data_IF_395374110313
#
_entry.id   IF_395374110313
#
_cell.length_a   1.000
_cell.length_b   1.000
_cell.length_c   1.000
_cell.angle_alpha   90.00
_cell.angle_beta   90.00
_cell.angle_gamma   90.00
#
_symmetry.space_group_name_H-M   'P 1'
#
loop_
_entity.id
_entity.type
_entity.pdbx_description
1 polymer ?
#
# COMPACT_ATOMS: atom_id res chain seq x y z
N UNK A 1 -12.57 -16.78 15.07
CA UNK A 1 -11.72 -15.00 14.03
C UNK A 1 -10.72 -14.68 14.16
N UNK A 2 -10.01 -14.91 14.67
CA UNK A 2 -8.25 -14.58 15.38
C UNK A 2 -7.75 -15.41 14.70
N UNK A 3 -7.86 -16.82 14.30
CA UNK A 3 -7.05 -17.46 13.61
C UNK A 3 -7.53 -17.37 12.35
N UNK A 4 -8.25 -17.54 11.74
CA UNK A 4 -8.73 -16.82 10.19
C UNK A 4 -7.86 -15.94 10.00
N UNK A 5 -8.27 -14.75 10.57
CA UNK A 5 -7.27 -13.38 10.24
C UNK A 5 -5.94 -13.62 9.99
N UNK A 6 -5.19 -14.42 11.21
CA UNK A 6 -3.98 -14.81 11.08
C UNK A 6 -3.58 -15.61 9.81
N UNK A 7 -3.68 -16.77 9.60
CA UNK A 7 -4.36 -17.78 8.32
C UNK A 7 -3.94 -16.71 7.03
N UNK A 8 -5.45 -15.69 7.22
CA UNK A 8 -5.08 -15.05 5.93
C UNK A 8 -4.03 -14.06 5.27
N UNK A 9 -3.26 -13.01 6.88
CA UNK A 9 -2.61 -12.51 6.53
C UNK A 9 -1.51 -12.87 6.20
N UNK A 10 -0.61 -14.33 7.24
CA UNK A 10 0.37 -14.89 6.64
C UNK A 10 -0.25 -15.67 5.29
N UNK A 11 -1.13 -16.13 4.40
CA UNK A 11 -1.16 -16.52 2.92
C UNK A 11 -0.76 -14.73 2.49
N UNK A 12 -1.81 -13.98 2.81
CA UNK A 12 -0.83 -12.27 1.54
C UNK A 12 0.28 -12.33 1.64
N UNK A 13 0.96 -12.47 2.88
CA UNK A 13 2.90 -12.17 3.25
C UNK A 13 3.40 -13.06 2.26
N UNK A 14 2.86 -14.28 2.33
CA UNK A 14 3.91 -15.21 1.49
C UNK A 14 3.56 -15.41 -0.04
N UNK A 15 1.93 -14.77 -0.33
CA UNK A 15 1.84 -14.33 -1.97
C UNK A 15 2.10 -13.17 -2.65
N UNK A 16 2.62 -11.77 -1.48
CA UNK A 16 3.10 -10.80 -1.85
C UNK A 16 4.89 -11.04 -2.14
N UNK A 17 5.18 -11.77 -1.01
CA UNK A 17 6.74 -12.37 -1.69
C UNK A 17 7.08 -12.84 -3.04
N UNK A 18 5.94 -13.91 -2.86
CA UNK A 18 5.99 -14.30 -4.60
C UNK A 18 5.82 -13.29 -5.52
N UNK A 19 5.14 -12.17 -5.81
CA UNK A 19 5.32 -11.45 -6.30
C UNK A 19 6.44 -10.15 -6.43
N UNK A 20 6.45 -10.22 -5.36
CA UNK A 20 8.49 -9.51 -5.27
C UNK A 20 8.97 -10.13 -5.86
N UNK A 21 9.25 -11.35 -5.72
CA UNK A 21 10.34 -12.35 -6.85
C UNK A 21 10.56 -12.16 -7.81
N UNK A 22 9.36 -12.19 -8.10
CA UNK A 22 8.83 -12.17 -9.70
C UNK A 22 9.10 -10.95 -10.26
N UNK A 23 9.10 -9.65 -9.82
CA UNK A 23 8.77 -8.64 -10.20
C UNK A 23 10.25 -8.48 -10.06
N UNK A 24 11.54 -8.93 -9.37
CA UNK A 24 12.71 -8.47 -9.33
C UNK A 24 13.31 -9.32 -10.63
N UNK A 25 12.73 -10.61 -11.22
CA UNK A 25 13.61 -11.12 -12.21
C UNK A 25 13.81 -10.50 -13.24
N UNK A 26 12.57 -9.68 -13.80
CA UNK A 26 12.42 -8.66 -14.71
C UNK A 26 13.12 -7.76 -14.40
N UNK A 27 13.62 -7.13 -13.25
CA UNK A 27 13.75 -5.01 -12.51
C UNK A 27 12.62 -4.99 -12.71
N UNK A 28 11.29 -5.24 -12.46
CA UNK A 28 10.47 -4.29 -12.57
C UNK A 28 10.08 -4.00 -11.20
N UNK A 29 9.42 -2.38 -11.00
CA UNK A 29 8.83 -2.09 -9.97
C UNK A 29 7.44 -2.19 -9.59
N UNK A 30 6.53 -2.03 -8.51
CA UNK A 30 5.52 -2.04 -8.07
C UNK A 30 5.50 -1.30 -6.69
N UNK A 31 4.31 -0.94 -6.20
CA UNK A 31 3.78 -0.39 -5.29
C UNK A 31 2.67 -1.72 -4.18
N UNK A 32 2.95 -1.54 -2.83
CA UNK A 32 1.69 -2.22 -2.12
C UNK A 32 1.28 -1.45 -1.55
N UNK A 33 0.32 -1.18 -1.51
CA UNK A 33 -1.05 -0.72 -0.33
C UNK A 33 -2.10 -1.38 -0.18
N UNK A 34 -3.17 -0.76 0.55
CA UNK A 34 -4.28 -1.10 0.96
C UNK A 34 -5.20 -0.31 0.49
N UNK A 35 -6.51 -0.70 0.29
CA UNK A 35 -7.98 0.73 -0.26
C UNK A 35 -8.59 1.18 1.22
N UNK A 36 -8.34 0.10 2.39
CA UNK A 36 -8.72 0.87 3.38
C UNK A 36 -7.91 -0.38 4.86
N UNK A 37 -8.03 0.09 5.91
CA UNK A 37 -7.65 -0.75 7.06
C UNK A 37 -8.97 -2.32 7.58
N UNK A 38 -8.28 -2.79 8.38
CA UNK A 38 -9.31 -4.15 8.68
C UNK A 38 -8.41 -4.65 9.74
N UNK A 39 -7.20 -5.49 9.45
CA UNK A 39 -7.00 -6.53 10.15
C UNK A 39 -5.85 -5.89 11.19
N UNK A 40 -5.41 -4.46 11.30
CA UNK A 40 -4.69 -3.52 12.49
C UNK A 40 -5.67 -3.75 13.82
N UNK A 41 -7.25 -3.36 13.50
CA UNK A 41 -8.08 -3.68 14.54
C UNK A 41 -8.85 -4.81 14.72
N UNK A 42 -8.72 -5.83 15.51
CA UNK A 42 -9.50 -7.08 15.75
C UNK A 42 -10.25 -6.60 16.76
N UNK A 43 -10.43 -5.75 17.03
CA UNK A 43 -11.44 -5.36 19.12
C UNK A 43 -11.83 -4.39 18.84
N UNK A 44 -13.01 -4.32 19.17
CA UNK A 44 -14.06 -2.91 19.58
C UNK A 44 -13.25 -2.96 20.96
N UNK A 45 -12.82 -1.29 20.93
CA UNK A 45 -12.03 -0.97 21.96
C UNK A 45 -12.95 -0.91 23.57
N UNK A 46 -14.54 -0.50 23.21
CA UNK A 46 -15.70 0.38 23.79
C UNK A 46 -16.24 -0.76 24.09
N UNK A 47 -16.25 -2.04 23.40
CA UNK A 47 -17.07 -3.37 23.87
C UNK A 47 -16.18 -4.58 24.15
N UNK A 48 -14.96 -4.82 24.02
CA UNK A 48 -14.38 -5.82 23.76
C UNK A 48 -14.76 -7.09 22.93
N UNK A 49 -15.94 -6.58 22.29
CA UNK A 49 -16.50 -7.43 20.91
C UNK A 49 -15.43 -8.11 19.78
N UNK A 50 -15.21 -8.59 18.93
CA UNK A 50 -14.46 -8.65 18.17
C UNK A 50 -14.95 -7.53 16.89
N UNK A 51 -13.51 -7.02 16.13
CA UNK A 51 -13.99 -6.20 15.63
C UNK A 51 -13.59 -6.56 14.43
N UNK A 52 -14.96 -6.73 13.00
CA UNK A 52 -14.65 -7.59 11.52
C UNK A 52 -14.84 -6.51 10.06
N UNK A 53 -15.43 -4.77 10.98
CA UNK A 53 -15.30 -3.66 10.29
C UNK A 53 -14.48 -3.19 9.70
N UNK A 54 -14.37 -2.57 8.28
CA UNK A 54 -13.13 -1.84 7.58
C UNK A 54 -13.10 -0.66 8.78
N UNK A 55 -11.30 -0.09 8.41
CA UNK A 55 -11.22 0.95 9.26
C UNK A 55 -10.89 2.28 8.59
N UNK A 56 -10.95 3.07 8.66
CA UNK A 56 -10.12 4.69 8.35
C UNK A 56 -8.92 4.79 8.63
N UNK A 57 -8.13 4.05 9.24
CA UNK A 57 -6.76 4.33 9.79
C UNK A 57 -5.84 4.32 8.47
N UNK A 58 -5.07 4.85 9.12
CA UNK A 58 -3.66 4.65 7.33
C UNK A 58 -3.32 3.58 7.21
N UNK A 59 -3.30 2.97 5.73
CA UNK A 59 -2.60 2.20 5.65
C UNK A 59 -0.90 2.00 4.79
N UNK A 60 -0.63 1.06 4.74
CA UNK A 60 0.75 0.72 4.01
C UNK A 60 0.74 1.30 2.58
N UNK A 61 1.77 1.92 2.16
CA UNK A 61 2.10 2.60 0.76
C UNK A 61 3.74 2.04 0.98
N UNK A 62 4.08 1.39 -0.08
CA UNK A 62 5.13 0.77 0.06
C UNK A 62 5.76 0.78 -1.55
N UNK A 63 7.07 1.57 -1.85
CA UNK A 63 7.28 1.42 -3.06
C UNK A 63 8.65 -0.30 -3.37
N UNK A 64 8.88 -0.67 -3.92
CA UNK A 64 9.18 -2.07 -4.41
C UNK A 64 10.01 -1.95 -5.38
N UNK A 65 11.52 -1.88 -5.12
CA UNK A 65 12.69 -1.78 -5.95
C UNK A 65 13.12 -0.85 -7.30
N UNK A 66 12.52 0.11 -6.56
CA UNK A 66 12.49 1.66 -7.27
C UNK A 66 14.08 1.61 -6.80
N UNK A 67 14.62 3.10 -7.79
CA UNK A 67 15.83 3.80 -7.32
C UNK A 67 16.34 4.39 -5.76
N UNK A 68 17.17 3.78 -5.27
CA UNK A 68 17.38 4.55 -3.69
C UNK A 68 17.53 5.90 -3.59
N UNK A 69 17.53 6.71 -4.84
CA UNK A 69 17.47 8.13 -4.65
C UNK A 69 15.93 8.12 -4.40
N UNK A 70 15.11 7.51 -4.63
CA UNK A 70 14.05 7.88 -4.03
C UNK A 70 12.91 7.58 -2.99
N UNK A 71 11.97 8.36 -2.36
CA UNK A 71 11.84 8.04 -1.22
C UNK A 71 9.71 8.44 -1.46
N UNK A 72 9.19 7.93 -0.37
CA UNK A 72 7.33 8.21 -0.68
C UNK A 72 7.55 9.57 0.50
N UNK A 73 6.50 10.74 0.41
CA UNK A 73 6.35 11.53 1.65
C UNK A 73 4.89 10.71 2.23
N UNK A 74 4.73 11.24 3.38
CA UNK A 74 3.88 10.45 4.26
C UNK A 74 2.30 11.27 3.76
N UNK A 75 1.58 11.01 4.53
CA UNK A 75 0.14 12.43 4.51
C UNK A 75 -0.40 11.95 3.45
N UNK A 76 -0.67 11.24 2.57
CA UNK A 76 -1.39 10.77 1.46
C UNK A 76 -2.28 10.41 1.31
N UNK A 77 -3.30 9.53 0.31
CA UNK A 77 -4.53 9.58 0.25
C UNK A 77 -4.69 8.57 -1.05
N UNK A 78 -5.72 7.98 -1.20
CA UNK A 78 -5.55 6.99 -2.47
C UNK A 78 -5.89 7.88 -4.02
N UNK A 79 -6.34 8.83 -4.07
CA UNK A 79 -6.20 9.76 -5.18
C UNK A 79 -5.02 9.99 -5.23
N UNK A 80 -3.39 10.20 -4.78
CA UNK A 80 -2.22 10.53 -5.15
C UNK A 80 -1.36 9.01 -5.47
N UNK A 81 -2.17 7.95 -5.19
CA UNK A 81 -1.35 6.75 -5.84
C UNK A 81 -1.44 7.12 -7.62
N UNK A 82 -2.04 7.20 -8.34
CA UNK A 82 -1.52 7.11 -9.82
C UNK A 82 -1.09 8.50 -9.87
N UNK A 83 -0.85 9.74 -9.63
CA UNK A 83 -0.11 10.51 -9.69
C UNK A 83 1.69 10.22 -9.61
N UNK A 84 1.50 9.62 -8.37
CA UNK A 84 2.98 9.12 -8.10
C UNK A 84 3.36 7.84 -8.80
N UNK A 85 2.61 7.02 -9.98
CA UNK A 85 2.75 6.26 -10.88
C UNK A 85 3.51 6.36 -11.82
N UNK A 86 2.52 7.92 -12.06
CA UNK A 86 2.54 7.97 -13.22
C UNK A 86 4.23 9.08 -13.39
N UNK A 87 4.53 10.15 -12.56
CA UNK A 87 5.92 10.39 -12.05
C UNK A 87 6.62 9.19 -11.93
N UNK A 88 6.46 8.24 -11.68
CA UNK A 88 7.71 7.26 -11.56
C UNK A 88 7.88 6.65 -12.87
N UNK A 89 6.95 6.66 -13.77
CA UNK A 89 6.82 5.91 -15.20
C UNK A 89 7.62 7.35 -16.52
N UNK A 90 7.94 8.76 -15.66
CA UNK A 90 7.99 10.07 -16.38
C UNK A 90 7.48 10.19 -17.16
N UNK A 91 6.46 9.82 -16.79
CA UNK A 91 4.61 10.77 -17.65
C UNK A 91 4.43 12.02 -16.82
N UNK A 92 3.35 12.88 -17.84
CA UNK A 92 3.41 14.46 -17.48
C UNK A 92 1.49 13.58 -16.80
N UNK A 93 1.28 14.15 -15.72
CA UNK A 93 -0.09 14.00 -15.23
C UNK A 93 -0.85 14.88 -15.48
N UNK A 94 -2.45 14.34 -16.34
CA UNK A 94 -3.24 15.14 -16.65
C UNK A 94 -3.78 15.88 -15.55
N UNK A 95 -4.46 16.60 -16.56
CA UNK A 95 -4.69 18.25 -15.59
C UNK A 95 -6.19 17.02 -14.96
N UNK A 96 -6.92 16.55 -15.47
CA UNK A 96 -7.83 16.00 -14.71
C UNK A 96 -8.09 15.34 -13.48
N UNK A 97 -6.97 14.76 -13.46
CA UNK A 97 -6.01 13.91 -11.71
C UNK A 97 -5.87 14.88 -11.17
N UNK A 98 -6.09 14.87 -9.85
CA UNK A 98 -6.15 16.15 -8.90
C UNK A 98 -5.52 15.94 -7.76
N UNK A 99 -5.08 14.22 -7.87
CA UNK A 99 -3.67 14.15 -6.60
C UNK A 99 -2.81 14.23 -6.72
N UNK A 100 -1.77 14.40 -5.72
CA UNK A 100 -0.33 14.74 -6.09
C UNK A 100 0.53 13.79 -5.89
N UNK A 101 1.08 13.61 -6.65
CA UNK A 101 2.72 12.90 -6.46
C UNK A 101 3.43 12.62 -5.02
N UNK A 102 3.56 11.46 -4.26
CA UNK A 102 4.16 11.54 -3.02
C UNK A 102 5.47 10.80 -3.14
N UNK A 103 6.12 10.83 -4.92
CA UNK A 103 7.15 10.87 -4.85
C UNK A 103 8.53 11.62 -4.39
N UNK A 104 9.89 11.14 -3.74
CA UNK A 104 10.56 12.57 -3.23
C UNK A 104 11.70 11.68 -3.51
N UNK A 105 12.68 12.88 -3.89
CA UNK A 105 14.18 12.70 -4.12
C UNK A 105 14.78 12.42 -2.76
N UNK A 106 15.42 11.69 -2.56
CA UNK A 106 16.28 11.91 -1.15
C UNK A 106 17.56 12.73 -1.30
#
# INVERSE_FOLDING_TARGET
>A
MLFRSIKAIETVDTCVGKAVEALKEVDGQMFICADHGNAEQMMDYETGAPFTAHTTNPVPFILVNADPAYGLAEGGCLADIAPTLIELMGLKQPEEMTGHSLLIKK
#
